data_IF_859252698848
#
_entry.id   IF_859252698848
#
_cell.length_a   1.000
_cell.length_b   1.000
_cell.length_c   1.000
_cell.angle_alpha   90.00
_cell.angle_beta   90.00
_cell.angle_gamma   90.00
#
_symmetry.space_group_name_H-M   'P 1'
#
loop_
_entity.id
_entity.type
_entity.pdbx_description
1 polymer ?
#
# COMPACT_ATOMS: atom_id res chain seq x y z
N UNK A 1 -94.28 -37.19 -79.16
CA UNK A 1 -94.09 -36.30 -80.13
C UNK A 1 -93.88 -34.52 -79.22
N UNK A 2 -92.57 -34.19 -79.38
CA UNK A 2 -91.92 -33.81 -79.91
C UNK A 2 -91.56 -32.21 -79.73
N UNK A 3 -90.17 -32.43 -79.07
CA UNK A 3 -88.79 -31.08 -79.40
C UNK A 3 -89.11 -29.89 -79.66
N UNK A 4 -88.41 -28.95 -78.96
CA UNK A 4 -87.89 -27.78 -79.73
C UNK A 4 -87.65 -26.73 -78.25
N UNK A 5 -86.72 -25.97 -77.95
CA UNK A 5 -85.20 -25.58 -78.10
C UNK A 5 -84.63 -24.00 -77.33
N UNK A 6 -83.82 -24.22 -77.06
CA UNK A 6 -83.23 -22.71 -77.11
C UNK A 6 -83.18 -22.02 -75.72
N UNK A 7 -82.46 -21.50 -75.17
CA UNK A 7 -81.18 -20.60 -75.25
C UNK A 7 -80.32 -20.16 -74.45
N UNK A 8 -78.78 -20.70 -74.17
CA UNK A 8 -77.83 -19.38 -74.09
C UNK A 8 -77.77 -18.37 -73.00
N UNK A 9 -77.82 -18.41 -71.64
CA UNK A 9 -77.04 -16.61 -71.18
C UNK A 9 -76.20 -17.59 -70.08
N UNK A 10 -75.17 -17.41 -70.59
CA UNK A 10 -73.71 -17.37 -69.99
C UNK A 10 -73.87 -15.84 -68.81
N UNK A 11 -73.59 -15.63 -67.54
CA UNK A 11 -73.66 -14.34 -66.88
C UNK A 11 -72.60 -15.05 -66.16
N UNK A 12 -71.01 -14.70 -66.23
CA UNK A 12 -69.98 -14.27 -65.12
C UNK A 12 -69.77 -13.35 -64.56
N UNK A 13 -69.65 -13.45 -63.70
CA UNK A 13 -69.74 -12.41 -62.37
C UNK A 13 -68.33 -11.63 -62.48
N UNK A 14 -67.83 -10.01 -62.35
CA UNK A 14 -66.56 -10.17 -62.48
C UNK A 14 -65.87 -10.10 -60.29
N UNK A 15 -64.79 -11.14 -60.37
CA UNK A 15 -64.07 -10.69 -59.91
C UNK A 15 -62.90 -10.13 -60.24
N UNK A 16 -62.00 -9.94 -59.22
CA UNK A 16 -61.73 -9.60 -57.99
C UNK A 16 -61.97 -8.33 -57.32
N UNK A 17 -61.43 -7.96 -56.07
CA UNK A 17 -60.14 -7.57 -55.61
C UNK A 17 -60.22 -8.21 -54.04
N UNK A 18 -59.43 -9.57 -53.89
CA UNK A 18 -58.78 -9.98 -52.64
C UNK A 18 -58.04 -8.61 -51.97
N UNK A 19 -58.52 -8.25 -50.99
CA UNK A 19 -57.65 -7.27 -50.23
C UNK A 19 -56.34 -7.80 -49.68
N UNK A 20 -55.44 -7.52 -50.66
CA UNK A 20 -53.78 -8.04 -50.49
C UNK A 20 -53.87 -9.06 -49.01
N UNK A 21 -53.93 -10.33 -49.67
CA UNK A 21 -52.92 -11.34 -48.95
C UNK A 21 -50.97 -10.69 -48.53
N UNK A 22 -50.94 -9.48 -49.58
CA UNK A 22 -49.63 -9.21 -49.62
C UNK A 22 -49.61 -7.71 -48.54
N UNK A 23 -49.92 -7.27 -48.06
CA UNK A 23 -49.90 -6.22 -47.15
C UNK A 23 -50.14 -6.79 -45.61
N UNK A 24 -50.64 -7.39 -45.24
CA UNK A 24 -50.46 -8.16 -43.86
C UNK A 24 -48.45 -8.94 -44.26
N UNK A 25 -48.75 -9.91 -45.17
CA UNK A 25 -47.94 -10.70 -45.19
C UNK A 25 -46.27 -9.55 -45.39
N UNK A 26 -46.18 -8.82 -45.79
CA UNK A 26 -45.21 -7.43 -46.24
C UNK A 26 -44.75 -6.77 -44.77
N UNK A 27 -45.85 -6.41 -43.89
CA UNK A 27 -45.84 -5.61 -42.41
C UNK A 27 -45.39 -7.01 -41.79
N UNK A 28 -46.03 -7.88 -41.51
CA UNK A 28 -45.77 -9.30 -40.60
C UNK A 28 -43.81 -9.28 -40.84
N UNK A 29 -43.02 -9.33 -42.12
CA UNK A 29 -42.34 -9.54 -42.76
C UNK A 29 -41.27 -8.40 -42.34
N UNK A 30 -42.05 -7.11 -42.06
CA UNK A 30 -40.92 -6.24 -41.73
C UNK A 30 -40.49 -6.57 -40.02
N UNK A 31 -42.05 -6.51 -39.60
CA UNK A 31 -42.20 -6.79 -37.62
C UNK A 31 -41.11 -8.23 -37.87
N UNK A 32 -40.61 -9.53 -38.24
CA UNK A 32 -40.15 -10.25 -37.95
C UNK A 32 -38.70 -10.27 -38.20
N UNK A 33 -38.46 -9.44 -39.76
CA UNK A 33 -36.83 -8.79 -39.65
C UNK A 33 -36.66 -7.67 -38.14
N UNK A 34 -37.62 -6.93 -38.24
CA UNK A 34 -37.28 -6.13 -36.41
C UNK A 34 -36.51 -7.13 -35.29
N UNK A 35 -37.92 -7.92 -34.87
CA UNK A 35 -37.71 -8.74 -34.24
C UNK A 35 -36.22 -9.87 -34.65
N UNK A 36 -35.53 -10.27 -35.49
CA UNK A 36 -34.51 -10.60 -35.67
C UNK A 36 -33.45 -9.50 -35.86
N UNK A 37 -33.27 -8.57 -36.08
CA UNK A 37 -32.07 -7.81 -35.80
C UNK A 37 -32.59 -7.42 -34.56
N UNK A 38 -32.94 -7.03 -33.44
CA UNK A 38 -33.12 -7.07 -32.29
C UNK A 38 -32.73 -7.57 -31.46
N UNK A 39 -33.36 -8.91 -31.50
CA UNK A 39 -32.76 -10.45 -31.03
C UNK A 39 -31.25 -10.84 -31.45
N UNK A 40 -30.84 -10.28 -32.31
CA UNK A 40 -29.29 -10.52 -32.91
C UNK A 40 -28.39 -9.25 -32.28
N UNK A 41 -29.05 -8.10 -32.14
CA UNK A 41 -28.22 -7.06 -31.06
C UNK A 41 -28.74 -7.31 -30.00
N UNK A 42 -29.48 -7.74 -28.86
CA UNK A 42 -29.15 -8.37 -27.90
C UNK A 42 -28.42 -9.80 -27.35
N UNK A 43 -28.13 -10.41 -28.33
CA UNK A 43 -26.89 -11.76 -28.70
C UNK A 43 -25.89 -10.96 -28.33
N UNK A 44 -25.29 -9.91 -29.10
CA UNK A 44 -24.02 -9.07 -29.17
C UNK A 44 -23.92 -8.53 -28.34
N UNK A 45 -24.90 -7.71 -27.30
CA UNK A 45 -24.69 -7.55 -26.51
C UNK A 45 -24.82 -7.85 -25.25
N UNK A 46 -25.22 -9.43 -24.88
CA UNK A 46 -24.67 -10.06 -24.12
C UNK A 46 -23.51 -10.40 -23.98
N UNK A 47 -23.36 -11.20 -25.09
CA UNK A 47 -22.12 -11.45 -25.20
C UNK A 47 -20.58 -10.54 -25.01
N UNK A 48 -21.09 -8.94 -25.50
CA UNK A 48 -19.50 -8.67 -25.17
C UNK A 48 -19.78 -7.69 -23.57
N UNK A 49 -21.29 -8.00 -22.46
CA UNK A 49 -20.76 -7.87 -21.11
C UNK A 49 -20.43 -9.02 -20.62
N UNK A 50 -20.54 -10.03 -21.22
CA UNK A 50 -20.28 -11.42 -20.84
C UNK A 50 -18.87 -11.66 -20.51
N UNK A 51 -18.40 -10.82 -21.65
CA UNK A 51 -16.93 -10.67 -22.16
C UNK A 51 -15.91 -9.90 -21.37
N UNK A 52 -16.48 -8.81 -21.23
CA UNK A 52 -16.35 -7.51 -20.57
C UNK A 52 -16.09 -7.97 -18.81
N UNK A 53 -17.19 -8.65 -18.65
CA UNK A 53 -17.12 -8.74 -16.68
C UNK A 53 -16.11 -10.22 -16.81
N UNK A 54 -15.74 -11.16 -17.84
CA UNK A 54 -14.82 -12.20 -17.41
C UNK A 54 -13.72 -11.59 -17.52
N UNK A 55 -13.19 -10.49 -18.37
CA UNK A 55 -11.77 -9.81 -18.07
C UNK A 55 -11.74 -9.04 -17.05
N UNK A 56 -12.81 -8.77 -16.58
CA UNK A 56 -12.75 -7.25 -15.50
C UNK A 56 -12.34 -8.21 -14.20
N UNK A 57 -12.80 -9.40 -14.27
CA UNK A 57 -13.28 -9.97 -13.13
C UNK A 57 -11.51 -10.78 -12.85
N UNK A 58 -11.24 -10.98 -14.07
CA UNK A 58 -9.59 -11.93 -14.34
C UNK A 58 -8.88 -11.35 -13.65
N UNK A 59 -8.60 -9.79 -14.13
CA UNK A 59 -7.40 -8.39 -13.81
C UNK A 59 -7.92 -8.52 -12.57
N UNK A 60 -9.08 -8.40 -11.25
CA UNK A 60 -9.58 -8.13 -10.31
C UNK A 60 -8.78 -9.67 -9.49
N UNK A 61 -9.04 -10.15 -9.54
CA UNK A 61 -8.12 -11.97 -8.97
C UNK A 61 -6.89 -11.90 -9.58
N UNK A 62 -6.57 -11.26 -10.22
CA UNK A 62 -4.99 -11.29 -10.48
C UNK A 62 -4.17 -10.12 -9.59
N UNK A 63 -5.27 -8.88 -9.27
CA UNK A 63 -4.66 -8.16 -8.57
C UNK A 63 -5.01 -8.57 -7.38
N UNK A 64 -5.66 -9.26 -6.51
CA UNK A 64 -6.24 -9.79 -5.25
C UNK A 64 -5.27 -10.55 -4.85
N UNK A 65 -4.77 -11.09 -5.97
CA UNK A 65 -3.44 -12.57 -6.06
C UNK A 65 -1.92 -12.04 -5.32
N UNK A 66 -1.68 -11.03 -6.11
CA UNK A 66 -0.56 -9.87 -6.29
C UNK A 66 -0.44 -9.83 -4.48
N UNK A 67 -1.78 -8.70 -3.89
CA UNK A 67 -1.66 -8.03 -2.92
C UNK A 67 -1.71 -9.35 -1.80
N UNK A 68 -1.86 -10.77 -2.29
CA UNK A 68 -2.16 -11.46 -1.34
C UNK A 68 -0.42 -11.85 -0.90
N UNK A 69 -0.29 -12.07 -2.07
CA UNK A 69 1.51 -12.56 -2.35
C UNK A 69 2.34 -11.29 -1.51
N UNK A 70 2.14 -10.20 -1.93
CA UNK A 70 2.80 -9.04 -1.11
C UNK A 70 2.62 -9.10 0.17
N UNK A 71 1.62 -9.02 0.55
CA UNK A 71 1.07 -9.07 1.81
C UNK A 71 1.97 -10.40 2.49
N UNK A 72 2.04 -11.48 2.23
CA UNK A 72 2.72 -12.74 2.66
C UNK A 72 3.65 -12.46 2.66
N UNK A 73 4.92 -11.89 2.01
CA UNK A 73 6.17 -11.31 1.83
C UNK A 73 6.34 -10.73 3.08
N UNK A 74 5.46 -9.34 3.27
CA UNK A 74 5.94 -8.65 4.08
C UNK A 74 5.79 -9.47 5.58
N UNK A 75 4.52 -10.06 5.61
CA UNK A 75 4.94 -10.78 6.49
C UNK A 75 5.81 -11.59 7.25
N UNK A 76 6.14 -12.42 5.87
CA UNK A 76 7.58 -13.06 6.57
C UNK A 76 8.48 -12.00 6.83
N UNK A 77 8.63 -11.05 6.12
CA UNK A 77 10.06 -10.13 6.39
C UNK A 77 9.59 -9.86 7.88
N UNK A 78 8.76 -9.63 8.37
CA UNK A 78 8.12 -8.76 9.61
C UNK A 78 8.16 -9.72 10.64
N UNK A 79 8.19 -10.98 10.09
CA UNK A 79 8.40 -12.52 11.41
C UNK A 79 9.82 -12.21 11.22
N UNK A 80 10.86 -12.42 10.38
CA UNK A 80 11.92 -12.80 10.07
C UNK A 80 12.83 -11.43 11.02
N UNK A 81 12.27 -10.10 10.97
CA UNK A 81 12.83 -8.96 11.98
C UNK A 81 12.68 -9.41 13.46
N UNK A 82 11.14 -9.61 13.79
CA UNK A 82 11.16 -10.01 15.19
C UNK A 82 12.12 -10.83 15.45
N UNK A 83 11.94 -11.99 15.08
CA UNK A 83 13.26 -12.96 15.18
C UNK A 83 14.97 -12.48 15.83
N UNK A 84 15.08 -11.69 14.65
CA UNK A 84 16.41 -10.64 15.04
C UNK A 84 16.41 -10.13 16.05
N UNK A 85 15.42 -9.77 16.95
CA UNK A 85 14.83 -8.76 18.00
C UNK A 85 14.63 -7.06 17.39
N UNK A 86 14.31 -7.25 16.19
CA UNK A 86 13.56 -5.94 15.86
C UNK A 86 12.26 -5.47 16.39
N UNK A 87 12.01 -4.61 16.78
CA UNK A 87 10.80 -4.05 17.53
C UNK A 87 10.34 -2.70 16.40
N UNK A 88 9.00 -3.46 16.57
CA UNK A 88 7.54 -2.12 15.50
C UNK A 88 7.48 -1.27 15.91
N UNK A 89 7.60 -0.06 15.83
CA UNK A 89 7.13 0.85 16.38
C UNK A 89 6.92 2.34 15.30
N UNK A 90 5.86 2.85 15.51
CA UNK A 90 5.22 4.17 14.37
C UNK A 90 5.88 4.15 13.15
N UNK A 91 6.02 2.87 12.28
CA UNK A 91 6.96 2.65 10.68
C UNK A 91 7.86 2.43 10.70
N UNK A 92 9.05 2.18 12.03
CA UNK A 92 10.31 2.20 11.76
C UNK A 92 10.39 0.67 12.98
N UNK A 93 12.11 0.76 12.52
CA UNK A 93 12.01 -0.86 13.10
C UNK A 93 13.16 -0.29 13.99
N UNK A 94 13.30 -0.94 15.15
CA UNK A 94 14.37 -0.46 16.38
C UNK A 94 15.33 -2.00 16.89
N UNK A 95 16.49 -2.01 17.41
CA UNK A 95 17.06 -3.00 17.77
C UNK A 95 18.03 -2.16 18.55
N UNK A 96 17.38 -2.90 20.28
CA UNK A 96 18.34 -2.65 21.32
C UNK A 96 19.40 -3.69 21.65
N UNK A 97 20.58 -3.32 21.44
CA UNK A 97 22.20 -4.21 21.96
C UNK A 97 21.96 -4.74 23.37
N UNK A 98 22.29 -5.61 23.47
CA UNK A 98 22.83 -6.51 24.34
C UNK A 98 24.34 -6.70 25.12
N UNK A 99 24.68 -5.91 24.97
CA UNK A 99 25.87 -5.76 25.07
C UNK A 99 26.35 -4.28 24.82
N UNK A 100 27.19 -4.13 25.41
CA UNK A 100 27.96 -2.40 25.31
C UNK A 100 29.31 -2.31 24.57
N UNK A 101 29.21 -1.20 23.54
CA UNK A 101 29.90 -0.75 22.73
C UNK A 101 30.70 0.63 23.17
N UNK A 102 31.62 1.48 22.43
CA UNK A 102 31.97 2.73 22.38
C UNK A 102 30.97 3.11 21.23
N UNK A 103 30.81 4.43 21.05
CA UNK A 103 29.40 5.54 20.23
C UNK A 103 29.68 4.68 18.58
N UNK A 104 31.21 5.14 18.68
CA UNK A 104 31.26 4.48 17.27
C UNK A 104 31.48 3.14 16.52
N UNK A 105 31.58 1.88 17.65
CA UNK A 105 31.66 0.62 17.20
C UNK A 105 30.29 -0.11 17.24
N UNK A 106 29.00 0.93 18.05
CA UNK A 106 27.48 1.12 18.12
C UNK A 106 27.07 1.25 16.29
N UNK A 107 27.39 2.60 16.52
CA UNK A 107 26.76 2.74 14.98
C UNK A 107 27.75 1.97 13.63
N UNK A 108 28.59 1.45 13.89
CA UNK A 108 29.08 0.47 12.71
C UNK A 108 28.47 -0.67 12.83
N UNK A 109 28.29 -1.22 14.31
CA UNK A 109 27.10 -1.84 14.33
C UNK A 109 25.90 -2.08 13.74
N UNK A 110 24.93 -0.69 13.87
CA UNK A 110 23.79 -0.82 13.13
C UNK A 110 23.94 -0.59 11.41
N UNK A 111 25.27 0.24 11.35
CA UNK A 111 25.10 0.16 9.91
C UNK A 111 25.43 -0.98 9.28
N UNK A 112 26.06 -1.83 9.50
CA UNK A 112 26.13 -3.49 9.12
C UNK A 112 24.74 -4.48 9.30
N UNK A 113 23.59 -3.99 9.98
CA UNK A 113 22.66 -4.21 9.91
C UNK A 113 21.60 -3.48 9.15
N UNK A 114 22.02 -2.48 8.00
CA UNK A 114 21.30 -1.41 7.53
C UNK A 114 20.55 -0.82 7.90
N UNK A 115 20.87 -0.15 9.18
CA UNK A 115 20.25 0.73 9.97
C UNK A 115 21.53 1.88 10.35
N UNK A 116 21.11 3.01 11.75
CA UNK A 116 21.82 3.56 11.74
C UNK A 116 21.58 4.21 13.26
N UNK A 117 22.25 4.32 14.56
CA UNK A 117 22.00 4.95 15.69
C UNK A 117 20.41 5.65 15.41
N UNK A 118 19.90 5.38 16.43
CA UNK A 118 19.06 6.01 16.67
C UNK A 118 18.58 7.66 16.58
N UNK A 119 17.64 8.13 15.85
CA UNK A 119 17.22 10.01 16.21
C UNK A 119 16.05 9.63 16.46
N UNK A 120 16.25 10.96 17.12
CA UNK A 120 14.87 11.25 18.25
C UNK A 120 13.78 12.79 17.84
N UNK A 121 13.34 12.16 17.05
CA UNK A 121 12.54 13.84 16.64
C UNK A 121 11.17 14.19 16.87
N UNK A 122 10.66 13.23 17.45
CA UNK A 122 9.36 13.45 18.59
C UNK A 122 9.55 13.39 20.11
N UNK A 123 8.16 13.40 20.32
CA UNK A 123 7.88 13.20 22.11
C UNK A 123 7.55 11.66 21.85
N UNK A 124 6.91 10.98 21.20
CA UNK A 124 6.94 9.69 21.34
C UNK A 124 7.96 8.50 20.83
N UNK A 125 8.77 9.11 20.43
CA UNK A 125 10.48 8.34 19.75
C UNK A 125 10.76 8.26 21.27
N UNK A 126 10.92 9.95 21.84
CA UNK A 126 11.53 9.41 22.84
C UNK A 126 11.22 8.68 24.42
N UNK A 127 9.68 8.89 24.52
CA UNK A 127 8.82 8.26 25.33
C UNK A 127 9.12 6.37 24.96
N UNK A 128 9.18 6.51 23.73
CA UNK A 128 9.24 4.76 23.21
C UNK A 128 10.68 4.33 23.69
N UNK A 129 12.04 5.06 23.93
CA UNK A 129 13.43 4.57 24.48
C UNK A 129 12.85 4.13 26.17
N UNK A 130 12.56 4.91 26.53
CA UNK A 130 11.94 4.52 28.18
C UNK A 130 11.72 3.26 28.47
N UNK A 131 11.22 2.48 27.79
CA UNK A 131 11.09 0.80 27.88
C UNK A 131 12.41 -0.09 27.95
N UNK A 132 13.75 0.50 27.41
CA UNK A 132 14.62 -0.15 27.82
C UNK A 132 15.39 -0.16 28.78
N UNK A 133 14.79 0.70 29.80
CA UNK A 133 15.45 0.61 31.13
C UNK A 133 17.31 0.82 31.56
N UNK A 134 17.65 1.18 30.39
CA UNK A 134 19.29 1.15 30.46
C UNK A 134 19.89 2.34 30.09
N UNK A 135 20.90 2.95 29.94
CA UNK A 135 21.64 4.04 29.07
C UNK A 135 21.98 3.67 27.45
N UNK A 136 21.73 4.42 26.54
CA UNK A 136 22.00 3.78 25.29
C UNK A 136 22.24 5.02 24.42
N UNK A 137 23.13 4.68 23.51
CA UNK A 137 24.03 5.67 22.85
C UNK A 137 22.47 5.82 21.81
N UNK A 138 22.30 7.47 21.33
CA UNK A 138 21.42 7.71 20.25
C UNK A 138 22.53 8.29 19.07
N UNK A 139 22.22 8.38 18.13
CA UNK A 139 22.92 9.00 16.76
C UNK A 139 23.24 10.27 16.73
N UNK A 140 23.40 10.83 18.24
CA UNK A 140 23.66 12.52 18.63
C UNK A 140 25.09 12.45 18.72
N UNK A 141 25.68 13.39 18.03
CA UNK A 141 27.24 13.79 18.41
C UNK A 141 27.55 15.39 17.96
N UNK A 142 28.68 16.13 18.54
CA UNK A 142 28.89 17.36 18.23
C UNK A 142 30.60 17.28 17.98
N UNK A 143 31.04 16.28 17.86
CA UNK A 143 32.35 15.66 17.63
C UNK A 143 32.93 16.70 16.71
N UNK A 144 32.27 17.26 15.54
CA UNK A 144 32.77 17.51 14.73
C UNK A 144 33.28 19.45 14.57
N UNK A 145 32.40 19.65 15.72
CA UNK A 145 31.98 21.07 15.94
C UNK A 145 31.58 21.46 17.34
N UNK A 146 32.06 21.16 18.78
CA UNK A 146 31.91 21.82 20.21
C UNK A 146 30.92 22.37 19.81
N UNK A 147 29.58 22.16 21.04
CA UNK A 147 28.71 22.78 20.93
C UNK A 147 27.69 22.94 19.84
N UNK A 148 27.52 22.55 18.91
CA UNK A 148 27.04 21.92 17.40
C UNK A 148 26.63 20.24 17.15
N UNK A 149 25.47 20.23 18.26
CA UNK A 149 25.21 18.71 18.04
C UNK A 149 24.16 18.64 16.82
N UNK A 150 24.39 17.60 15.98
CA UNK A 150 24.13 16.86 14.85
C UNK A 150 23.82 14.94 15.16
N UNK A 151 22.18 14.39 14.00
CA UNK A 151 22.22 13.33 13.98
C UNK A 151 23.36 12.75 12.96
N UNK A 152 23.64 11.33 13.32
CA UNK A 152 23.85 10.79 12.58
C UNK A 152 23.73 10.81 10.94
N UNK A 153 22.71 10.81 10.17
CA UNK A 153 22.31 11.55 9.26
C UNK A 153 22.86 13.04 8.76
N UNK A 154 23.57 13.71 9.46
CA UNK A 154 24.10 14.70 9.26
C UNK A 154 22.99 16.22 9.44
N UNK A 155 21.73 15.88 9.85
CA UNK A 155 20.28 16.87 10.38
C UNK A 155 21.04 17.56 11.84
N UNK A 156 20.90 18.96 11.65
CA UNK A 156 21.05 19.79 13.15
C UNK A 156 20.03 19.32 14.01
N UNK A 157 20.72 19.18 15.45
CA UNK A 157 19.52 19.03 16.23
C UNK A 157 18.81 20.29 16.96
N UNK A 158 17.33 20.25 16.29
CA UNK A 158 16.18 21.19 16.47
C UNK A 158 15.27 21.01 17.74
N UNK A 159 15.38 20.02 18.43
CA UNK A 159 14.37 19.57 19.99
C UNK A 159 15.38 18.59 20.44
N UNK A 160 15.55 19.03 21.65
CA UNK A 160 16.30 18.26 22.86
C UNK A 160 15.67 17.49 23.95
N UNK A 161 16.12 16.32 24.37
CA UNK A 161 15.51 15.95 25.79
C UNK A 161 16.63 15.89 26.45
N UNK A 162 17.56 16.74 26.76
CA UNK A 162 18.77 16.90 27.60
C UNK A 162 18.61 17.16 29.20
N UNK A 163 18.94 16.24 29.71
CA UNK A 163 18.36 16.07 31.39
C UNK A 163 18.74 17.54 31.62
N UNK A 164 18.59 18.09 33.13
CA UNK A 164 19.18 18.95 33.76
C UNK A 164 20.56 19.30 33.95
N UNK A 165 20.64 20.74 33.51
CA UNK A 165 22.34 21.15 33.26
C UNK A 165 23.05 20.01 32.01
N UNK A 166 22.78 19.12 31.65
CA UNK A 166 23.03 19.00 29.85
C UNK A 166 22.53 19.62 28.82
N UNK A 167 23.88 19.21 27.55
CA UNK A 167 24.66 19.09 27.89
C UNK A 167 25.99 19.59 28.68
N UNK A 168 26.97 19.05 29.08
CA UNK A 168 28.15 19.67 30.52
C UNK A 168 29.43 19.20 30.17
N UNK A 169 30.03 18.31 28.95
CA UNK A 169 30.93 17.86 29.11
C UNK A 169 32.47 18.66 28.51
N UNK A 170 32.21 19.54 27.52
CA UNK A 170 32.39 20.15 26.43
C UNK A 170 33.42 19.41 25.50
N UNK A 171 34.64 19.59 25.13
CA UNK A 171 35.41 19.04 24.52
C UNK A 171 35.71 17.62 24.41
N UNK A 172 35.23 17.42 26.33
CA UNK A 172 35.31 15.77 26.48
C UNK A 172 34.26 14.53 25.95
N UNK A 173 33.21 15.51 25.59
CA UNK A 173 32.03 14.52 25.69
C UNK A 173 31.01 15.14 25.18
N UNK A 174 31.20 14.43 23.54
CA UNK A 174 31.40 14.74 22.27
C UNK A 174 29.77 13.35 21.66
N UNK A 175 29.27 12.68 22.35
CA UNK A 175 28.57 11.52 22.14
C UNK A 175 27.13 11.61 23.48
N UNK A 176 25.99 11.67 22.50
CA UNK A 176 24.67 11.54 23.29
C UNK A 176 24.05 10.41 23.59
N UNK A 177 23.99 9.99 24.79
CA UNK A 177 23.25 8.71 25.21
C UNK A 177 21.93 9.97 26.19
N UNK A 178 20.91 8.11 26.40
CA UNK A 178 19.92 8.47 27.08
C UNK A 178 20.37 7.65 28.07
N UNK A 179 20.04 8.09 29.50
CA UNK A 179 20.96 8.14 30.81
C UNK A 179 20.05 7.92 31.76
N UNK A 180 19.25 8.83 32.55
CA UNK A 180 18.36 9.15 33.14
C UNK A 180 16.94 8.63 32.34
N UNK A 181 16.67 7.02 31.87
CA UNK A 181 15.47 6.42 31.38
C UNK A 181 14.73 6.68 31.94
N UNK A 182 14.11 6.73 33.27
CA UNK A 182 12.96 6.86 33.74
C UNK A 182 12.05 8.93 33.76
N UNK A 183 12.95 9.50 32.94
CA UNK A 183 12.65 10.73 32.75
C UNK A 183 12.37 10.92 31.23
N UNK A 184 11.56 11.89 30.83
CA UNK A 184 11.17 12.65 29.59
C UNK A 184 12.80 13.17 28.99
N UNK A 185 12.91 14.10 29.86
CA UNK A 185 14.33 14.80 29.08
C UNK A 185 15.60 13.94 30.79
N UNK A 186 16.13 13.10 29.22
CA UNK A 186 17.31 12.20 30.08
C UNK A 186 18.45 12.09 29.39
N UNK A 187 18.85 12.84 28.28
CA UNK A 187 20.11 12.93 27.27
C UNK A 187 21.19 13.27 28.27
N UNK A 188 22.01 13.01 28.40
CA UNK A 188 23.49 13.20 28.55
C UNK A 188 24.57 12.99 27.39
N UNK A 189 25.04 14.36 27.68
CA UNK A 189 26.46 14.11 26.43
C UNK A 189 27.55 12.97 27.65
N UNK A 190 28.54 12.38 26.63
CA UNK A 190 29.04 11.13 27.60
C UNK A 190 30.53 10.87 26.58
N UNK A 191 31.66 10.60 27.20
CA UNK A 191 32.60 10.05 26.95
C UNK A 191 32.66 9.20 25.23
N UNK A 192 32.86 9.25 23.84
CA UNK A 192 32.64 8.24 22.94
C UNK A 192 33.19 7.09 22.94
N UNK A 193 33.97 7.16 24.08
CA UNK A 193 34.71 5.95 24.06
C UNK A 193 34.53 4.67 25.26
N UNK A 194 33.13 5.51 26.23
CA UNK A 194 32.64 4.79 27.21
C UNK A 194 32.05 3.59 26.56
N UNK A 195 31.81 2.72 27.43
CA UNK A 195 30.80 1.47 26.76
C UNK A 195 29.37 1.63 27.25
N UNK A 196 28.54 1.71 26.68
CA UNK A 196 27.22 1.96 26.28
C UNK A 196 26.64 0.94 25.90
N UNK A 197 25.39 0.36 25.86
CA UNK A 197 24.36 -0.18 24.94
C UNK A 197 23.77 0.77 23.86
N UNK A 198 23.30 0.24 22.81
CA UNK A 198 22.69 0.86 22.14
C UNK A 198 21.77 1.05 21.28
N UNK A 199 20.91 1.97 20.39
CA UNK A 199 19.67 1.53 19.49
C UNK A 199 19.80 2.03 18.80
N UNK A 200 19.35 0.97 17.49
CA UNK A 200 19.28 1.10 16.51
C UNK A 200 17.88 1.62 15.47
N UNK A 201 17.95 2.42 14.38
CA UNK A 201 17.10 2.69 13.69
C UNK A 201 16.99 2.03 12.04
N UNK A 202 15.98 1.75 11.62
CA UNK A 202 16.29 1.28 10.17
C UNK A 202 15.90 2.60 9.41
N UNK A 203 16.61 2.62 8.60
CA UNK A 203 16.60 3.60 7.21
C UNK A 203 15.25 3.39 6.60
N UNK A 204 14.24 4.50 6.66
CA UNK A 204 13.49 3.86 5.51
C UNK A 204 14.10 4.09 4.32
N UNK A 205 14.32 3.53 3.47
CA UNK A 205 14.62 4.01 1.93
C UNK A 205 13.19 4.63 1.50
N UNK A 206 13.82 6.09 1.03
CA UNK A 206 12.49 6.62 0.10
C UNK A 206 12.32 5.89 -1.10
#
# INVERSE_FOLDING_TARGET
>A
MQQMEVSDYVNESPRPKQKGSGDANQTERRLCQMVILSFGLLCVIQAILNVSLRLTFSDVEAGFKNLTEERDDLKRKLNNLAQGGWEHFRGRFYYSSSMEKTWQESRDDCLQKGADLMIINSKEEQDFTRKYQKALWIGLTDSETEGTWKWVDGTPLKKSYWDSEEPNGGESENCGQIFHYDLENSWNDENCSSLVYWICVMKVRP
#
